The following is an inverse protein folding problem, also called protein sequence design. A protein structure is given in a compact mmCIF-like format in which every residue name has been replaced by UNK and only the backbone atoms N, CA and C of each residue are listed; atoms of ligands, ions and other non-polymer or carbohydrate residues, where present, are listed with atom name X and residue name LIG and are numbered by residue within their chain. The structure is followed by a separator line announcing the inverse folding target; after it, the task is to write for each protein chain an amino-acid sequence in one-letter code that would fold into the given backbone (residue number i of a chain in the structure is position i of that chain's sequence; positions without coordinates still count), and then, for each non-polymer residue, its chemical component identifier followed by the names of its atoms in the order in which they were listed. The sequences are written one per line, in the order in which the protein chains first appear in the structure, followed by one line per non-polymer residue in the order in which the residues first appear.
data_IF_021082580912
#
_entry.id   IF_021082580912
#
_cell.length_a   1.000
_cell.length_b   1.000
_cell.length_c   1.000
_cell.angle_alpha   90.00
_cell.angle_beta   90.00
_cell.angle_gamma   90.00
#
_symmetry.space_group_name_H-M   'P 1'
#
loop_
_entity.id
_entity.type
_entity.pdbx_description
1 polymer ?
#
# COMPACT_ATOMS: atom_id res chain seq x y z
N UNK A 1 -5.80 -37.17 -2.34
CA UNK A 1 -5.81 -36.20 -1.03
C UNK A 1 -6.43 -35.23 -1.69
N UNK A 2 -7.47 -34.87 -0.99
CA UNK A 2 -8.33 -33.67 -2.18
C UNK A 2 -6.92 -32.03 -1.42
N UNK A 3 -6.90 -31.99 -2.62
CA UNK A 3 -5.74 -30.42 -2.24
C UNK A 3 -6.58 -28.88 -1.97
N UNK A 4 -6.23 -28.39 -1.17
CA UNK A 4 -6.43 -27.07 -1.12
C UNK A 4 -6.48 -26.01 -1.70
N UNK A 5 -8.06 -25.07 -1.90
CA UNK A 5 -7.90 -24.08 -3.13
C UNK A 5 -7.28 -23.48 -2.66
N UNK A 6 -7.02 -23.07 -3.80
CA UNK A 6 -5.76 -21.19 -3.70
C UNK A 6 -6.54 -20.15 -3.69
N UNK A 7 -6.24 -18.93 -2.52
CA UNK A 7 -6.82 -17.67 -2.87
C UNK A 7 -6.93 -16.71 -3.82
N UNK A 8 -8.18 -16.14 -4.19
CA UNK A 8 -7.64 -15.69 -5.92
C UNK A 8 -7.77 -14.50 -5.42
N UNK A 9 -7.31 -13.36 -4.69
CA UNK A 9 -7.54 -11.94 -4.84
C UNK A 9 -7.51 -11.18 -6.02
N UNK A 10 -8.21 -10.10 -6.40
CA UNK A 10 -8.52 -9.60 -7.52
C UNK A 10 -8.04 -7.61 -7.12
N UNK A 11 -7.05 -7.61 -7.79
CA UNK A 11 -7.28 -5.87 -7.57
C UNK A 11 -8.03 -4.38 -8.63
N UNK A 12 -7.44 -5.56 -10.47
CA UNK A 12 -8.17 -4.60 -11.17
C UNK A 12 -9.57 -5.87 -12.15
N UNK A 13 -10.61 -5.07 -12.28
CA UNK A 13 -11.32 -6.49 -13.19
C UNK A 13 -10.83 -7.19 -14.42
N UNK A 14 -10.58 -8.36 -14.51
CA UNK A 14 -10.59 -9.16 -15.20
C UNK A 14 -9.07 -8.31 -16.15
N UNK A 15 -8.50 -7.21 -15.74
CA UNK A 15 -6.90 -7.07 -16.41
C UNK A 15 -5.77 -7.86 -15.90
N UNK A 16 -5.80 -8.71 -15.18
CA UNK A 16 -5.28 -9.27 -14.07
C UNK A 16 -5.78 -10.84 -14.34
N UNK A 17 -6.65 -11.36 -14.91
CA UNK A 17 -6.25 -12.97 -15.66
C UNK A 17 -5.12 -12.57 -16.70
N UNK A 18 -4.03 -13.55 -16.86
CA UNK A 18 -3.35 -13.74 -18.25
C UNK A 18 -3.77 -13.29 -19.36
N UNK A 19 -4.20 -11.74 -19.51
CA UNK A 19 -4.42 -11.83 -20.63
C UNK A 19 -3.98 -12.11 -21.91
N UNK A 20 -4.21 -13.49 -22.36
CA UNK A 20 -3.77 -14.14 -23.89
C UNK A 20 -3.82 -12.28 -24.87
N UNK A 21 -2.46 -12.16 -25.12
CA UNK A 21 -2.62 -10.70 -25.72
C UNK A 21 -3.88 -11.35 -26.83
N UNK A 22 -4.41 -9.98 -27.28
CA UNK A 22 -5.40 -9.59 -28.01
C UNK A 22 -4.81 -10.19 -29.91
N UNK A 23 -5.25 -11.16 -30.24
CA UNK A 23 -4.71 -11.70 -31.54
C UNK A 23 -3.53 -12.65 -31.47
N UNK A 24 -3.24 -13.42 -30.04
CA UNK A 24 -2.78 -14.58 -29.50
C UNK A 24 -3.10 -15.94 -30.21
N UNK A 25 -4.42 -16.04 -29.92
CA UNK A 25 -5.43 -17.39 -30.23
C UNK A 25 -5.68 -17.23 -32.00
N UNK A 26 -5.50 -15.83 -32.41
CA UNK A 26 -5.59 -16.11 -33.71
C UNK A 26 -3.88 -16.42 -34.82
N UNK A 27 -2.92 -15.95 -34.01
CA UNK A 27 -1.81 -16.06 -34.21
C UNK A 27 -0.88 -17.39 -34.10
N UNK A 28 -1.39 -17.85 -33.00
CA UNK A 28 -1.17 -19.49 -33.00
C UNK A 28 -2.09 -20.41 -33.70
N UNK A 29 -3.00 -19.99 -34.12
CA UNK A 29 -3.91 -20.26 -35.51
C UNK A 29 -3.13 -20.66 -36.37
N UNK A 30 -2.78 -19.37 -36.90
CA UNK A 30 -1.67 -19.34 -37.99
C UNK A 30 -0.77 -20.12 -38.46
N UNK A 31 -0.04 -20.20 -36.78
CA UNK A 31 0.94 -21.03 -36.78
C UNK A 31 1.17 -22.41 -37.23
N UNK A 32 -0.19 -22.72 -37.37
CA UNK A 32 -0.31 -24.38 -37.07
C UNK A 32 -0.33 -24.36 -39.24
N UNK A 33 -0.42 -23.20 -39.85
CA UNK A 33 -0.14 -23.40 -41.14
C UNK A 33 1.43 -23.40 -41.79
N UNK A 34 2.22 -23.20 -40.63
CA UNK A 34 3.87 -22.91 -41.29
C UNK A 34 4.35 -24.40 -40.82
N UNK A 35 5.81 -24.23 -41.53
CA UNK A 35 6.80 -25.85 -41.99
C UNK A 35 7.27 -25.81 -40.24
N UNK A 36 7.10 -27.12 -39.72
CA UNK A 36 7.98 -27.07 -38.51
C UNK A 36 9.24 -26.52 -38.15
N UNK A 37 9.97 -26.58 -39.43
CA UNK A 37 11.42 -25.59 -38.60
C UNK A 37 11.05 -23.97 -38.44
N UNK A 38 10.50 -23.64 -39.22
CA UNK A 38 9.69 -21.92 -38.57
C UNK A 38 9.50 -21.74 -37.89
N UNK A 39 8.29 -22.70 -37.22
CA UNK A 39 7.50 -22.46 -36.45
C UNK A 39 7.87 -22.42 -35.14
N UNK A 40 9.17 -22.86 -34.70
CA UNK A 40 10.03 -22.73 -33.78
C UNK A 40 10.80 -21.15 -33.47
N UNK A 41 10.69 -20.75 -34.57
CA UNK A 41 11.81 -19.32 -34.88
C UNK A 41 10.97 -18.10 -34.41
N UNK A 42 9.29 -18.68 -35.01
CA UNK A 42 8.21 -17.49 -34.72
C UNK A 42 7.48 -17.63 -33.53
N UNK A 43 7.16 -18.81 -32.91
CA UNK A 43 7.15 -18.93 -31.66
C UNK A 43 7.62 -18.35 -30.82
N UNK A 44 9.62 -18.18 -30.91
CA UNK A 44 10.42 -17.59 -29.81
C UNK A 44 10.01 -16.34 -29.82
N UNK A 45 10.04 -15.38 -31.32
CA UNK A 45 9.83 -13.89 -31.57
C UNK A 45 8.61 -13.72 -30.79
N UNK A 46 7.35 -14.48 -31.42
CA UNK A 46 6.20 -13.99 -30.47
C UNK A 46 6.12 -14.10 -29.37
N UNK A 47 6.54 -15.04 -28.49
CA UNK A 47 7.14 -14.97 -26.86
C UNK A 47 7.90 -13.55 -26.73
N UNK A 48 8.62 -13.16 -28.00
CA UNK A 48 9.43 -11.98 -27.29
C UNK A 48 8.79 -10.83 -27.61
N UNK A 49 7.18 -10.69 -28.92
CA UNK A 49 6.79 -10.01 -28.78
C UNK A 49 5.73 -9.67 -27.92
N UNK A 50 5.11 -10.47 -27.59
CA UNK A 50 4.02 -10.85 -26.33
C UNK A 50 4.44 -11.08 -25.19
N UNK A 51 5.31 -10.83 -25.10
CA UNK A 51 6.27 -10.91 -23.37
C UNK A 51 4.51 -10.52 -22.55
N UNK A 52 3.56 -11.26 -22.01
CA UNK A 52 2.80 -10.84 -20.75
C UNK A 52 3.56 -10.03 -19.48
N UNK A 53 3.58 -8.59 -19.91
CA UNK A 53 3.64 -8.21 -18.61
C UNK A 53 2.82 -8.53 -17.37
N UNK A 54 3.72 -9.14 -16.33
CA UNK A 54 3.25 -9.68 -15.26
C UNK A 54 2.27 -8.34 -14.70
N UNK A 55 1.05 -8.77 -14.43
CA UNK A 55 -0.12 -8.07 -13.42
C UNK A 55 1.11 -6.75 -12.78
N UNK A 56 2.05 -6.95 -12.13
CA UNK A 56 2.98 -5.83 -11.18
C UNK A 56 3.77 -5.53 -12.38
N UNK A 57 3.84 -5.57 -13.82
CA UNK A 57 5.28 -4.98 -14.58
C UNK A 57 3.95 -3.81 -15.04
N UNK A 58 2.49 -4.39 -15.18
CA UNK A 58 1.58 -2.97 -15.96
C UNK A 58 1.65 -2.25 -15.12
N UNK A 59 1.07 -2.53 -13.96
CA UNK A 59 0.68 -1.54 -12.60
C UNK A 59 2.07 -0.15 -12.80
N UNK A 60 3.25 -0.94 -12.04
CA UNK A 60 4.67 -0.10 -12.81
C UNK A 60 5.18 0.48 -13.74
N UNK A 61 4.72 0.41 -14.51
CA UNK A 61 4.90 0.99 -15.95
C UNK A 61 3.65 1.82 -16.17
N UNK A 62 2.63 1.29 -15.38
CA UNK A 62 1.51 2.70 -15.88
C UNK A 62 2.08 3.49 -14.48
N UNK A 63 1.98 3.51 -13.32
CA UNK A 63 2.75 4.73 -11.78
C UNK A 63 3.59 5.31 -12.57
N UNK A 64 4.76 4.45 -13.29
CA UNK A 64 6.03 5.42 -13.95
C UNK A 64 5.68 6.32 -15.12
N UNK A 65 4.90 5.48 -16.10
CA UNK A 65 4.69 6.62 -16.82
C UNK A 65 3.82 8.19 -16.26
N UNK A 66 2.47 7.80 -15.19
CA UNK A 66 1.76 8.57 -14.95
C UNK A 66 2.65 9.79 -14.08
N UNK A 67 3.64 9.31 -13.05
CA UNK A 67 4.90 9.98 -12.91
C UNK A 67 5.98 10.89 -13.62
N UNK A 68 6.05 9.98 -15.06
CA UNK A 68 6.76 10.68 -16.17
C UNK A 68 6.11 11.87 -16.78
N UNK A 69 4.45 11.48 -16.72
CA UNK A 69 3.64 12.33 -17.38
C UNK A 69 3.40 13.98 -16.33
N UNK A 70 3.18 13.78 -15.35
CA UNK A 70 2.85 14.65 -14.15
C UNK A 70 4.03 14.96 -14.48
N UNK A 71 5.28 14.58 -14.12
CA UNK A 71 6.62 15.61 -14.28
C UNK A 71 6.91 16.40 -15.41
N UNK A 72 6.23 16.03 -16.98
CA UNK A 72 6.20 16.26 -17.85
C UNK A 72 5.71 17.54 -17.81
N UNK A 73 4.53 17.75 -16.72
CA UNK A 73 3.14 18.68 -16.99
C UNK A 73 3.86 19.59 -16.68
N UNK A 74 4.43 19.30 -15.68
CA UNK A 74 5.05 20.23 -14.10
C UNK A 74 5.86 20.99 -14.69
N UNK A 75 7.32 20.64 -15.61
CA UNK A 75 8.07 21.21 -16.50
C UNK A 75 7.80 22.10 -17.43
N UNK A 76 6.40 21.61 -18.23
CA UNK A 76 5.89 22.41 -19.23
C UNK A 76 4.79 23.77 -18.49
N UNK A 77 4.92 23.27 -17.31
CA UNK A 77 3.58 24.87 -16.60
C UNK A 77 4.46 25.68 -15.95
N UNK A 78 6.01 25.65 -16.35
CA UNK A 78 7.14 26.32 -15.75
C UNK A 78 7.70 25.83 -14.33
N UNK A 79 7.05 24.59 -13.55
CA UNK A 79 7.13 24.76 -12.45
C UNK A 79 8.01 23.94 -11.65
N UNK A 80 9.25 23.38 -12.74
CA UNK A 80 10.27 22.85 -12.10
C UNK A 80 11.47 23.95 -12.18
N UNK A 81 11.53 25.25 -12.37
CA UNK A 81 12.39 26.07 -12.60
C UNK A 81 12.36 26.78 -11.58
N UNK A 82 13.66 27.99 -10.60
CA UNK A 82 13.64 28.94 -10.32
C UNK A 82 12.32 29.84 -10.62
N UNK A 83 11.90 30.48 -9.82
CA UNK A 83 11.24 32.11 -10.31
C UNK A 83 11.78 32.46 -11.11
N UNK A 84 11.31 32.92 -12.49
CA UNK A 84 11.49 33.68 -13.85
C UNK A 84 12.17 35.21 -13.25
N UNK A 85 11.46 35.60 -12.47
CA UNK A 85 11.79 36.86 -11.81
C UNK A 85 12.19 37.26 -10.52
N UNK A 86 12.89 38.44 -10.31
CA UNK A 86 13.71 38.74 -8.93
C UNK A 86 12.82 38.89 -8.12
N UNK A 87 11.85 39.76 -8.73
CA UNK A 87 10.45 40.38 -7.65
C UNK A 87 9.81 39.08 -6.78
N UNK A 88 9.68 37.63 -7.27
CA UNK A 88 9.03 36.81 -6.91
C UNK A 88 10.43 35.77 -5.96
N UNK A 89 9.40 35.62 -4.42
CA UNK A 89 10.39 35.04 -3.39
C UNK A 89 9.86 33.78 -2.70
N UNK A 90 10.92 33.03 -2.39
CA UNK A 90 10.15 31.78 -1.87
C UNK A 90 9.35 31.70 -0.26
N UNK A 91 8.36 30.58 -0.27
CA UNK A 91 7.49 30.76 0.87
C UNK A 91 8.08 30.45 1.98
N UNK A 92 9.42 29.61 1.80
CA UNK A 92 10.54 29.52 2.88
C UNK A 92 11.08 30.83 3.07
N UNK A 93 11.53 31.20 2.05
CA UNK A 93 12.31 32.82 2.43
C UNK A 93 11.49 33.72 3.68
N UNK A 94 10.20 33.52 3.50
CA UNK A 94 9.68 34.52 4.62
C UNK A 94 10.32 33.77 5.81
N UNK A 95 10.41 32.54 6.29
CA UNK A 95 10.89 32.07 7.56
C UNK A 95 12.15 32.62 8.33
N UNK A 96 13.08 33.03 6.94
CA UNK A 96 14.20 33.58 7.51
C UNK A 96 14.62 34.83 6.91
N UNK A 97 13.47 35.74 6.58
CA UNK A 97 13.83 36.55 5.85
C UNK A 97 12.75 37.84 6.99
N UNK A 98 13.35 39.57 7.55
CA UNK A 98 12.77 39.96 8.45
C UNK A 98 12.12 40.82 7.51
N UNK A 99 12.32 41.22 5.77
CA UNK A 99 12.12 42.14 5.16
C UNK A 99 11.09 41.78 3.64
N UNK A 100 10.16 40.68 3.86
CA UNK A 100 9.78 39.95 2.53
C UNK A 100 8.82 40.75 2.33
N UNK A 101 8.41 40.96 0.91
CA UNK A 101 7.19 41.76 0.39
C UNK A 101 6.67 40.99 -0.46
N UNK A 102 5.20 40.82 0.23
CA UNK A 102 4.11 39.66 -0.03
C UNK A 102 3.81 39.59 -1.69
N UNK A 103 3.96 40.17 -2.25
CA UNK A 103 3.93 40.60 -3.63
C UNK A 103 4.84 39.32 -4.68
N UNK A 104 4.28 38.18 -5.33
CA UNK A 104 4.86 37.30 -6.02
C UNK A 104 5.22 36.13 -5.03
N UNK A 105 4.50 35.91 -4.17
CA UNK A 105 5.10 34.49 -3.52
C UNK A 105 4.56 33.30 -4.25
N UNK A 106 5.67 32.57 -5.03
CA UNK A 106 5.59 31.08 -6.19
C UNK A 106 5.89 30.21 -5.08
N UNK A 107 5.27 28.77 -4.74
CA UNK A 107 5.86 27.33 -4.72
C UNK A 107 5.96 27.00 -5.71
N UNK A 108 6.80 26.53 -6.35
CA UNK A 108 7.41 25.57 -7.26
C UNK A 108 7.22 24.16 -6.60
N UNK A 109 7.18 22.97 -7.31
CA UNK A 109 6.81 21.98 -7.30
C UNK A 109 7.75 20.81 -6.17
N UNK A 110 9.17 21.73 -7.14
CA UNK A 110 10.53 21.24 -6.17
C UNK A 110 10.63 21.96 -5.26
N UNK A 111 10.31 23.03 -4.76
CA UNK A 111 10.07 24.18 -3.68
C UNK A 111 9.32 23.61 -2.44
N UNK A 112 8.20 23.02 -3.13
CA UNK A 112 7.47 22.38 -2.41
C UNK A 112 7.67 21.08 -1.55
N UNK A 113 8.25 21.17 -0.61
CA UNK A 113 8.68 19.07 -0.19
C UNK A 113 7.15 18.63 0.08
N UNK A 114 6.41 19.39 0.60
CA UNK A 114 4.99 18.66 1.03
C UNK A 114 4.20 17.94 -0.39
N UNK A 115 4.07 18.53 -1.58
CA UNK A 115 4.10 17.93 -2.67
C UNK A 115 4.90 17.21 -3.12
N UNK A 116 6.10 16.90 -2.99
CA UNK A 116 6.94 16.23 -3.76
C UNK A 116 6.52 15.04 -2.84
N UNK A 117 6.33 15.06 -1.34
CA UNK A 117 6.55 13.78 -0.48
C UNK A 117 4.60 13.30 -0.48
N UNK A 118 4.00 13.95 -0.69
CA UNK A 118 1.82 13.61 -1.09
C UNK A 118 2.34 12.66 -2.63
N UNK A 119 3.03 13.29 -3.01
CA UNK A 119 2.50 12.98 -4.69
C UNK A 119 3.66 11.62 -4.89
N UNK A 120 5.06 11.53 -3.69
CA UNK A 120 5.45 10.34 -3.78
C UNK A 120 5.01 9.08 -3.36
N UNK A 121 3.99 9.40 -2.13
CA UNK A 121 3.30 8.32 -1.62
C UNK A 121 2.17 7.72 -2.87
N UNK A 122 1.29 9.27 -3.11
CA UNK A 122 0.49 8.56 -4.06
C UNK A 122 1.08 7.42 -5.16
N UNK A 123 2.36 7.75 -5.82
CA UNK A 123 2.43 6.97 -6.96
C UNK A 123 3.48 5.53 -6.35
N UNK A 124 3.61 5.47 -4.93
CA UNK A 124 4.30 4.10 -4.64
C UNK A 124 3.34 3.57 -4.25
N UNK A 125 1.87 3.66 -3.69
CA UNK A 125 0.84 3.33 -3.16
C UNK A 125 0.89 2.18 -4.26
N UNK A 126 0.34 2.11 -5.28
CA UNK A 126 -0.24 0.94 -5.80
C UNK A 126 0.38 -0.41 -6.15
N UNK A 127 2.06 0.09 -5.55
CA UNK A 127 3.18 -0.60 -5.69
C UNK A 127 3.08 -1.47 -4.41
N UNK A 128 2.79 -1.08 -3.53
CA UNK A 128 2.50 -1.25 -2.21
C UNK A 128 1.32 -2.71 -1.93
N UNK A 129 0.31 -1.89 -3.12
CA UNK A 129 -1.35 -2.85 -2.75
C UNK A 129 -1.06 -4.45 -3.58
N UNK A 130 0.31 -4.10 -4.64
CA UNK A 130 0.25 -5.28 -5.50
C UNK A 130 1.02 -6.16 -5.02
N UNK A 131 2.04 -5.86 -3.87
CA UNK A 131 2.50 -6.68 -3.52
C UNK A 131 1.95 -7.23 -2.26
N UNK A 132 0.79 -6.57 -1.72
CA UNK A 132 0.20 -7.37 -0.48
C UNK A 132 -0.79 -8.39 -0.99
N UNK A 133 -1.45 -8.02 -1.70
CA UNK A 133 -2.51 -8.81 -2.74
C UNK A 133 -1.71 -10.14 -3.60
N UNK A 134 -0.42 -10.26 -3.48
CA UNK A 134 0.14 -11.17 -4.48
C UNK A 134 0.71 -12.40 -3.26
N UNK A 135 0.95 -11.96 -1.34
CA UNK A 135 1.11 -12.53 -1.22
C UNK A 135 -0.33 -12.91 0.13
N UNK A 136 -1.34 -12.70 -0.35
CA UNK A 136 -2.87 -12.92 -0.11
C UNK A 136 -2.67 -14.44 -0.68
N UNK A 137 -2.67 -14.36 -2.01
CA UNK A 137 -2.91 -15.26 -3.07
C UNK A 137 -1.57 -16.42 -2.23
N UNK A 138 -0.50 -16.10 -1.93
CA UNK A 138 0.48 -16.95 -1.97
C UNK A 138 0.56 -17.83 -0.70
N UNK A 139 -0.53 -17.46 0.28
CA UNK A 139 -0.88 -17.85 1.88
C UNK A 139 -1.18 -19.33 1.66
N UNK A 140 -1.96 -19.86 1.01
CA UNK A 140 -2.33 -21.22 1.41
C UNK A 140 -1.62 -22.25 0.83
N UNK A 141 -0.63 -21.67 -0.60
CA UNK A 141 0.38 -22.51 -0.89
C UNK A 141 1.73 -22.52 0.13
N UNK A 142 1.71 -21.45 0.96
CA UNK A 142 2.98 -21.09 1.90
C UNK A 142 2.70 -22.26 2.77
N UNK A 143 1.39 -22.29 3.14
CA UNK A 143 1.18 -23.34 4.48
C UNK A 143 1.08 -24.75 4.21
N UNK A 144 0.73 -24.74 2.60
CA UNK A 144 0.50 -26.55 2.45
C UNK A 144 1.75 -26.74 2.12
N UNK A 145 3.22 -26.27 1.77
CA UNK A 145 4.60 -26.33 1.40
C UNK A 145 4.88 -26.41 2.66
N UNK A 146 4.62 -25.74 3.73
CA UNK A 146 5.33 -25.98 5.06
C UNK A 146 4.56 -27.06 6.16
N UNK A 147 3.84 -28.02 5.19
CA UNK A 147 3.30 -29.18 5.75
C UNK A 147 1.62 -28.65 6.76
N UNK A 148 1.58 -27.55 6.75
CA UNK A 148 0.10 -27.37 7.15
C UNK A 148 -0.92 -28.11 6.39
N UNK A 149 -0.89 -29.26 5.59
CA UNK A 149 -2.34 -30.01 5.22
C UNK A 149 -2.60 -31.04 6.01
N UNK A 150 -0.71 -31.61 6.02
CA UNK A 150 -0.51 -32.76 6.77
C UNK A 150 -1.25 -33.03 8.03
N UNK A 151 -1.86 -31.86 8.62
CA UNK A 151 -2.56 -31.94 9.88
C UNK A 151 -3.69 -32.05 10.19
N UNK A 152 -4.17 -31.63 8.67
CA UNK A 152 -5.91 -31.80 8.45
C UNK A 152 -6.58 -32.81 8.33
N UNK A 153 -7.67 -33.23 8.88
CA UNK A 153 -8.53 -34.08 8.56
C UNK A 153 -8.87 -34.02 7.35
N UNK A 154 -10.05 -34.90 6.81
CA UNK A 154 -10.66 -35.22 5.16
C UNK A 154 -11.99 -34.05 5.54
N UNK A 155 -12.22 -33.66 7.02
CA UNK A 155 -13.69 -33.01 7.31
C UNK A 155 -13.22 -31.50 7.24
N UNK A 156 -12.16 -31.07 7.57
CA UNK A 156 -11.02 -29.84 8.10
C UNK A 156 -11.01 -29.23 6.52
N UNK A 157 -10.55 -30.42 5.53
CA UNK A 157 -10.04 -29.60 4.43
C UNK A 157 -11.34 -29.49 3.24
N UNK A 158 -12.29 -30.46 3.41
CA UNK A 158 -13.58 -29.79 3.03
C UNK A 158 -14.23 -28.27 3.58
N UNK A 159 -14.18 -28.29 4.74
CA UNK A 159 -14.94 -26.82 5.51
C UNK A 159 -13.85 -25.82 4.89
N UNK A 160 -12.52 -25.63 4.71
CA UNK A 160 -11.94 -25.29 4.69
C UNK A 160 -11.63 -24.07 3.02
N UNK A 161 -12.17 -25.59 1.94
CA UNK A 161 -12.42 -25.43 0.61
C UNK A 161 -14.26 -24.42 0.49
N UNK A 162 -14.62 -24.91 1.25
CA UNK A 162 -15.99 -24.44 1.19
C UNK A 162 -15.54 -22.64 1.79
N UNK A 163 -14.75 -22.26 2.56
CA UNK A 163 -14.34 -21.34 3.15
C UNK A 163 -13.73 -20.62 2.18
N UNK A 164 -12.69 -20.81 1.53
CA UNK A 164 -11.67 -20.32 0.28
C UNK A 164 -12.88 -20.49 -0.57
N UNK A 165 -13.77 -20.65 -0.80
CA UNK A 165 -14.95 -20.70 -1.89
C UNK A 165 -15.39 -19.38 -1.96
N UNK A 166 -16.15 -19.28 -0.82
CA UNK A 166 -16.79 -17.64 0.21
C UNK A 166 -16.19 -16.68 0.00
N UNK A 167 -14.69 -17.04 0.61
CA UNK A 167 -13.74 -15.60 0.21
C UNK A 167 -13.14 -15.63 -0.96
N UNK A 168 -13.23 -16.15 -2.14
CA UNK A 168 -12.86 -16.23 -3.16
C UNK A 168 -13.98 -15.60 -4.37
N UNK A 169 -15.23 -15.68 -3.48
CA UNK A 169 -16.44 -14.93 -4.16
C UNK A 169 -16.68 -13.61 -3.46
N UNK A 170 -16.17 -12.92 -2.53
CA UNK A 170 -15.96 -11.85 -2.08
C UNK A 170 -14.94 -11.10 -3.06
N UNK A 171 -14.24 -11.65 -3.21
CA UNK A 171 -12.65 -11.31 -4.16
C UNK A 171 -12.80 -11.09 -5.45
N UNK A 172 -13.78 -11.81 -5.44
CA UNK A 172 -14.25 -11.94 -7.23
C UNK A 172 -15.45 -10.52 -6.88
N UNK A 173 -16.05 -10.00 -6.39
CA UNK A 173 -16.93 -9.30 -6.22
C UNK A 173 -16.10 -8.12 -6.54
N UNK A 174 -15.11 -8.04 -5.59
CA UNK A 174 -13.90 -6.78 -5.43
C UNK A 174 -13.45 -6.66 -6.88
N UNK A 175 -13.66 -7.64 -7.51
CA UNK A 175 -13.13 -7.43 -8.43
C UNK A 175 -13.96 -7.21 -9.69
N UNK A 176 -15.43 -7.12 -9.60
CA UNK A 176 -16.35 -6.74 -10.45
C UNK A 176 -15.79 -5.44 -11.44
N UNK A 177 -16.11 -5.40 -12.62
CA UNK A 177 -15.78 -3.86 -13.36
C UNK A 177 -16.83 -3.04 -12.32
N UNK A 178 -18.14 -3.44 -12.46
CA UNK A 178 -19.05 -2.11 -12.24
C UNK A 178 -18.90 -2.02 -10.84
N UNK A 179 -18.48 -2.25 -10.01
CA UNK A 179 -18.01 -2.12 -8.75
C UNK A 179 -16.55 -1.47 -8.82
N UNK A 180 -15.74 -1.66 -9.35
CA UNK A 180 -14.33 -0.98 -9.70
C UNK A 180 -14.77 0.29 -10.29
N UNK A 181 -15.98 0.38 -11.51
CA UNK A 181 -15.92 1.59 -11.35
C UNK A 181 -16.70 2.67 -10.36
N UNK A 182 -17.79 2.12 -9.65
CA UNK A 182 -18.00 2.82 -8.73
C UNK A 182 -17.45 3.13 -7.89
N UNK A 183 -16.57 2.58 -7.63
CA UNK A 183 -14.69 3.34 -6.35
C UNK A 183 -14.56 4.02 -7.20
N UNK A 184 -13.89 3.60 -8.16
CA UNK A 184 -13.57 4.74 -8.98
C UNK A 184 -13.98 6.48 -8.70
N UNK A 185 -15.10 6.11 -9.21
CA UNK A 185 -16.28 7.62 -9.15
C UNK A 185 -16.14 7.96 -7.66
N UNK A 186 -17.03 7.33 -6.56
CA UNK A 186 -16.65 7.55 -5.30
C UNK A 186 -15.21 8.24 -4.75
N UNK A 187 -14.24 7.76 -5.23
CA UNK A 187 -13.06 8.04 -5.14
C UNK A 187 -12.52 9.65 -5.69
N UNK A 188 -13.47 9.54 -6.71
CA UNK A 188 -12.88 10.95 -7.62
C UNK A 188 -13.56 11.86 -6.73
N UNK A 189 -14.95 11.37 -6.67
CA UNK A 189 -15.88 12.51 -5.93
C UNK A 189 -15.00 13.46 -4.28
N UNK A 190 -14.57 11.93 -3.70
CA UNK A 190 -13.97 12.23 -2.48
C UNK A 190 -12.53 13.20 -2.64
N UNK A 191 -12.15 12.75 -3.86
CA UNK A 191 -10.60 13.34 -3.85
C UNK A 191 -10.72 15.05 -4.55
N UNK A 192 -11.61 15.36 -5.34
CA UNK A 192 -11.99 16.52 -5.60
C UNK A 192 -12.39 17.15 -4.20
N UNK A 193 -13.79 16.64 -3.33
CA UNK A 193 -14.03 17.04 -2.41
C UNK A 193 -12.69 17.65 -1.40
N UNK A 194 -11.72 17.18 -1.56
CA UNK A 194 -10.39 16.86 -0.26
C UNK A 194 -9.41 18.15 -1.43
N UNK A 195 -9.46 17.77 -2.40
CA UNK A 195 -9.15 19.33 -3.45
C UNK A 195 -9.29 20.42 -2.68
N UNK A 196 -10.92 20.22 -3.08
CA UNK A 196 -11.60 21.86 -2.67
C UNK A 196 -11.11 22.23 -1.16
N UNK A 197 -11.10 21.52 0.16
CA UNK A 197 -10.77 21.16 0.86
C UNK A 197 -9.24 22.24 1.27
N UNK A 198 -8.55 21.22 0.63
CA UNK A 198 -7.27 22.32 0.64
C UNK A 198 -7.04 23.40 0.05
N UNK A 199 -7.61 23.57 -1.24
CA UNK A 199 -8.18 25.08 -1.94
C UNK A 199 -8.42 26.23 -1.20
N UNK A 200 -9.60 25.53 0.20
CA UNK A 200 -10.28 26.64 0.85
C UNK A 200 -9.13 27.00 2.11
N UNK A 201 -9.08 25.81 2.76
CA UNK A 201 -8.45 25.86 4.27
C UNK A 201 -7.18 25.43 4.11
N UNK A 202 -6.43 25.26 3.19
CA UNK A 202 -5.06 24.49 3.10
C UNK A 202 -3.85 25.81 2.75
N UNK A 203 -3.29 25.88 3.38
CA UNK A 203 -2.16 26.80 3.47
C UNK A 203 -2.18 27.60 4.96
N UNK A 204 -1.16 26.96 5.76
CA UNK A 204 -1.33 27.34 7.07
C UNK A 204 -0.44 28.66 7.39
N UNK A 205 -1.05 30.16 7.61
CA UNK A 205 0.12 31.17 8.26
C UNK A 205 1.23 30.96 9.32
N UNK A 206 0.39 29.67 10.53
CA UNK A 206 0.50 29.55 11.73
C UNK A 206 2.05 28.34 11.35
N UNK A 207 2.87 27.94 10.40
CA UNK A 207 4.04 27.89 9.73
C UNK A 207 4.59 28.35 9.29
N UNK A 208 4.33 29.35 8.12
CA UNK A 208 4.96 31.03 8.39
C UNK A 208 4.18 32.19 8.96
N UNK A 209 4.95 32.54 10.09
CA UNK A 209 4.51 33.64 10.91
C UNK A 209 4.74 34.75 9.93
N UNK A 210 3.61 35.44 10.07
CA UNK A 210 3.32 37.45 9.22
C UNK A 210 2.82 38.22 9.68
N UNK A 211 2.59 38.95 9.60
CA UNK A 211 2.30 40.27 9.90
C UNK A 211 1.19 40.54 9.46
N UNK A 212 0.97 40.33 8.14
CA UNK A 212 -0.18 39.74 7.11
C UNK A 212 -1.15 39.31 7.98
N UNK A 213 -3.02 40.02 7.62
CA UNK A 213 -3.94 39.08 7.79
C UNK A 213 -3.79 37.70 7.06
N UNK A 214 -4.53 36.67 7.31
CA UNK A 214 -4.74 35.42 6.82
C UNK A 214 -5.30 35.39 5.24
N UNK A 215 -6.12 35.99 5.18
CA UNK A 215 -6.81 36.06 3.88
C UNK A 215 -5.76 36.67 2.48
N UNK A 216 -4.86 37.38 3.04
CA UNK A 216 -3.69 37.96 1.95
C UNK A 216 -2.47 37.11 1.61
N UNK A 217 -2.20 36.42 2.91
CA UNK A 217 -1.11 36.14 2.78
C UNK A 217 -1.63 34.59 2.18
N UNK A 218 -3.09 34.22 2.41
CA UNK A 218 -3.65 32.63 1.51
C UNK A 218 -4.14 32.92 0.06
N UNK A 219 -3.63 34.03 -0.26
CA UNK A 219 -4.65 34.71 -1.67
C UNK A 219 -3.31 34.73 -2.65
N UNK A 220 -2.23 35.23 -2.01
CA UNK A 220 -1.03 35.21 -2.54
C UNK A 220 -0.10 33.86 -2.72
N UNK A 221 -0.14 32.83 -1.60
CA UNK A 221 0.60 31.81 -1.55
C UNK A 221 -0.77 30.50 -2.29
N UNK A 222 -1.40 30.80 -2.69
CA UNK A 222 -2.37 30.00 -3.36
C UNK A 222 -2.46 30.07 -4.87
N UNK A 223 -2.25 31.69 -5.18
CA UNK A 223 -1.84 31.93 -6.42
C UNK A 223 -0.90 31.42 -6.97
N UNK A 224 0.23 31.36 -6.37
CA UNK A 224 1.64 30.54 -7.00
C UNK A 224 1.62 29.13 -6.39
N UNK A 225 0.65 28.24 -6.00
CA UNK A 225 0.67 26.97 -5.92
C UNK A 225 0.64 25.83 -6.88
N UNK A 226 1.47 25.15 -7.37
CA UNK A 226 1.87 24.47 -8.35
C UNK A 226 0.78 23.61 -8.41
N UNK A 227 -0.32 23.50 -7.73
CA UNK A 227 -1.40 22.40 -7.97
C UNK A 227 -2.98 23.57 -7.96
N UNK A 228 -3.20 24.68 -8.15
CA UNK A 228 -3.83 25.74 -8.22
C UNK A 228 -4.44 25.55 -9.10
N UNK A 229 -5.76 25.18 -9.41
CA UNK A 229 -7.08 25.49 -10.41
C UNK A 229 -6.84 26.63 -11.77
N UNK A 230 -7.13 27.63 -10.56
CA UNK A 230 -6.94 28.76 -11.39
C UNK A 230 -5.67 29.35 -12.23
N UNK A 231 -4.63 29.37 -11.96
CA UNK A 231 -3.33 29.08 -12.84
C UNK A 231 -2.65 28.10 -13.17
N UNK A 232 -3.17 27.29 -12.40
CA UNK A 232 -2.29 26.36 -13.28
C UNK A 232 -3.43 24.61 -13.76
N UNK A 233 -4.52 24.79 -14.28
CA UNK A 233 -5.24 23.62 -14.20
C UNK A 233 -5.56 22.11 -14.61
N UNK A 234 -4.33 22.07 -15.82
CA UNK A 234 -4.06 20.64 -16.13
C UNK A 234 -2.91 19.93 -14.73
N UNK A 235 -2.22 21.18 -14.13
CA UNK A 235 -1.85 20.29 -12.54
C UNK A 235 -2.82 19.81 -11.74
N UNK A 236 -3.43 20.75 -11.39
CA UNK A 236 -4.82 20.76 -10.55
C UNK A 236 -5.40 19.25 -11.11
N UNK A 237 -6.04 18.81 -11.94
CA UNK A 237 -6.27 18.12 -12.96
C UNK A 237 -5.52 16.69 -12.82
N UNK A 238 -4.62 16.68 -12.83
CA UNK A 238 -3.21 15.95 -12.67
C UNK A 238 -3.13 15.29 -11.24
N UNK A 239 -3.36 16.12 -10.17
CA UNK A 239 -3.15 16.09 -8.75
C UNK A 239 -4.77 14.86 -8.32
N UNK A 240 -5.71 15.73 -9.18
CA UNK A 240 -6.88 14.94 -8.67
C UNK A 240 -7.01 13.64 -9.16
N UNK A 241 -6.10 13.23 -10.72
CA UNK A 241 -6.22 11.96 -11.09
C UNK A 241 -5.42 11.04 -10.32
N UNK A 242 -4.68 11.87 -9.72
CA UNK A 242 -2.89 11.38 -9.17
C UNK A 242 -3.86 10.40 -7.86
N UNK A 243 -4.53 10.84 -7.22
CA UNK A 243 -5.41 11.39 -5.80
C UNK A 243 -6.51 9.89 -6.21
N UNK A 244 -7.11 10.48 -6.70
CA UNK A 244 -8.50 9.20 -6.94
C UNK A 244 -7.58 7.91 -7.51
N UNK A 245 -6.95 7.82 -8.34
CA UNK A 245 -6.29 6.55 -8.48
C UNK A 245 -5.27 5.65 -7.62
N UNK A 246 -4.64 6.26 -6.30
CA UNK A 246 -4.16 6.40 -5.41
C UNK A 246 -5.35 5.53 -3.89
N UNK A 247 -6.20 6.41 -3.99
CA UNK A 247 -7.30 6.43 -2.77
C UNK A 247 -8.31 4.65 -3.47
N UNK A 248 -8.46 4.90 -5.09
CA UNK A 248 -9.00 3.39 -5.52
C UNK A 248 -8.18 1.97 -5.21
N UNK A 249 -7.10 2.16 -5.09
CA UNK A 249 -6.00 1.19 -4.59
C UNK A 249 -6.04 1.25 -3.55
N UNK A 250 -5.77 1.84 -2.44
CA UNK A 250 -6.02 1.91 -1.14
C UNK A 250 -7.61 1.03 -0.64
N UNK A 251 -8.23 1.83 -0.80
CA UNK A 251 -9.82 1.22 -0.18
C UNK A 251 -9.99 -0.02 -0.94
N UNK A 252 -9.71 -0.66 -2.11
CA UNK A 252 -9.54 -1.73 -2.83
C UNK A 252 -8.72 -2.62 -2.11
N UNK A 253 -7.54 -2.18 -1.67
CA UNK A 253 -6.51 -3.08 -0.72
C UNK A 253 -7.17 -3.06 0.78
N UNK A 254 -7.53 -2.54 1.50
CA UNK A 254 -8.16 -2.17 2.91
C UNK A 254 -9.99 -3.07 2.53
N UNK A 255 -10.71 -3.04 2.27
CA UNK A 255 -11.77 -4.18 1.88
C UNK A 255 -11.05 -5.62 1.90
N UNK A 256 -9.84 -6.33 0.92
CA UNK A 256 -9.02 -7.08 0.36
C UNK A 256 -8.70 -7.79 1.67
N UNK A 257 -7.74 -6.69 2.52
CA UNK A 257 -7.28 -6.97 3.99
C UNK A 257 -8.24 -7.07 5.05
N UNK A 258 -9.10 -6.52 5.07
CA UNK A 258 -10.52 -7.42 5.63
C UNK A 258 -10.96 -8.55 5.55
N UNK A 259 -11.24 -8.39 4.08
CA UNK A 259 -11.66 -10.47 3.74
C UNK A 259 -10.86 -11.36 4.08
N UNK A 260 -9.13 -11.03 4.09
CA UNK A 260 -8.63 -12.08 4.36
C UNK A 260 -8.41 -11.95 5.33
N UNK A 261 -8.27 -10.87 6.28
CA UNK A 261 -8.60 -11.30 8.11
C UNK A 261 -9.51 -12.18 8.44
N UNK A 262 -10.74 -11.89 8.24
CA UNK A 262 -12.07 -12.72 8.46
C UNK A 262 -11.55 -13.98 7.74
N UNK A 263 -10.59 -14.43 7.05
CA UNK A 263 -10.49 -15.60 6.25
C UNK A 263 -9.64 -16.66 6.79
N UNK A 264 -8.45 -16.01 7.65
CA UNK A 264 -7.24 -16.19 8.58
C UNK A 264 -7.71 -16.40 9.99
N UNK A 265 -8.71 -15.76 10.51
CA UNK A 265 -9.54 -16.24 11.97
C UNK A 265 -10.44 -17.16 11.42
N UNK A 266 -11.10 -17.76 10.36
CA UNK A 266 -11.68 -18.76 10.85
C UNK A 266 -10.94 -20.19 9.88
N UNK A 267 -10.01 -19.81 9.68
CA UNK A 267 -8.88 -20.39 8.69
C UNK A 267 -7.99 -21.35 9.99
N UNK A 268 -7.91 -20.39 10.99
CA UNK A 268 -7.03 -20.52 12.16
C UNK A 268 -8.21 -21.58 13.21
N UNK A 269 -9.53 -21.16 13.54
CA UNK A 269 -9.91 -21.75 13.85
C UNK A 269 -10.96 -23.68 13.30
N UNK A 270 -10.42 -23.42 12.16
CA UNK A 270 -10.13 -25.45 11.59
C UNK A 270 -9.39 -25.99 11.81
N UNK A 271 -8.16 -25.38 12.21
CA UNK A 271 -6.99 -25.69 12.68
C UNK A 271 -5.96 -25.38 11.36
N UNK A 272 -5.97 -24.52 10.38
CA UNK A 272 -5.44 -23.87 9.62
C UNK A 272 -4.75 -22.79 9.31
N UNK A 273 -4.05 -22.60 10.21
CA UNK A 273 -3.15 -21.48 10.48
C UNK A 273 -1.78 -21.00 9.95
N UNK A 274 -0.92 -20.00 10.06
CA UNK A 274 0.60 -19.96 9.99
C UNK A 274 0.74 -20.74 10.40
N UNK A 275 1.91 -21.88 9.43
CA UNK A 275 2.50 -22.94 9.54
C UNK A 275 4.20 -23.26 9.37
N UNK A 276 5.04 -22.40 9.92
CA UNK A 276 6.07 -22.23 9.76
C UNK A 276 6.94 -23.79 9.69
N UNK A 277 7.84 -23.82 8.43
CA UNK A 277 8.60 -25.16 8.17
C UNK A 277 9.31 -25.57 9.43
N UNK A 278 9.09 -26.30 9.86
CA UNK A 278 9.72 -26.33 11.64
C UNK A 278 11.04 -27.59 10.83
N UNK A 279 10.86 -28.16 9.83
CA UNK A 279 12.19 -29.19 9.16
C UNK A 279 13.34 -28.54 8.26
N UNK A 280 12.66 -27.70 7.63
CA UNK A 280 13.76 -27.25 6.88
C UNK A 280 13.67 -25.42 6.31
N UNK A 281 14.60 -24.61 6.63
CA UNK A 281 14.19 -22.83 6.15
C UNK A 281 14.43 -23.28 4.90
N UNK A 282 13.49 -23.68 4.31
CA UNK A 282 13.00 -23.61 2.84
C UNK A 282 13.47 -21.60 2.33
N UNK A 283 12.96 -20.66 3.48
CA UNK A 283 13.18 -19.31 2.39
C UNK A 283 13.77 -18.41 3.10
N UNK A 284 14.48 -18.78 4.39
CA UNK A 284 15.19 -18.01 5.45
C UNK A 284 14.50 -17.42 6.28
N UNK A 285 13.25 -17.81 6.68
CA UNK A 285 12.43 -17.72 8.25
C UNK A 285 11.58 -18.84 8.03
N UNK A 286 12.21 -20.04 7.91
CA UNK A 286 11.16 -21.18 7.99
C UNK A 286 9.96 -21.35 7.53
N UNK A 287 10.40 -21.03 6.45
CA UNK A 287 8.73 -21.13 5.30
C UNK A 287 8.09 -20.12 4.74
N UNK A 288 8.27 -18.71 5.52
CA UNK A 288 7.28 -17.91 6.16
C UNK A 288 7.22 -16.55 5.22
N UNK A 289 7.94 -16.75 3.96
CA UNK A 289 8.36 -15.42 2.89
C UNK A 289 7.59 -14.67 2.77
N UNK A 290 6.25 -15.41 2.25
CA UNK A 290 5.50 -14.21 1.40
C UNK A 290 4.46 -13.94 2.74
N UNK A 291 4.13 -14.32 3.94
CA UNK A 291 3.64 -13.97 4.94
C UNK A 291 4.18 -12.39 5.45
N UNK A 292 6.20 -13.08 5.91
CA UNK A 292 6.83 -11.82 6.01
C UNK A 292 6.53 -10.53 5.04
N UNK A 293 6.63 -11.08 3.93
CA UNK A 293 6.69 -9.80 2.33
C UNK A 293 4.90 -9.09 2.55
N UNK A 294 4.04 -9.66 2.76
CA UNK A 294 2.66 -9.03 3.34
C UNK A 294 3.24 -8.02 4.43
N UNK A 295 3.14 -8.56 5.55
CA UNK A 295 3.70 -7.88 6.57
C UNK A 295 4.44 -6.54 6.67
N UNK A 296 5.26 -6.68 5.63
CA UNK A 296 6.51 -5.71 5.63
C UNK A 296 5.76 -4.81 4.56
N UNK A 297 5.37 -5.15 3.50
CA UNK A 297 4.45 -4.31 2.39
C UNK A 297 3.87 -3.61 3.08
N UNK A 298 2.55 -4.16 3.72
CA UNK A 298 2.01 -3.13 4.25
C UNK A 298 2.14 -2.12 5.80
N UNK A 299 3.15 -2.36 6.50
CA UNK A 299 4.16 -1.67 7.37
C UNK A 299 4.67 -0.41 6.32
N UNK A 300 5.51 -0.90 5.26
CA UNK A 300 5.85 0.19 4.61
C UNK A 300 4.89 1.19 4.22
N UNK A 301 3.70 0.29 3.73
CA UNK A 301 2.41 1.19 3.57
C UNK A 301 2.15 2.19 4.04
N UNK A 302 1.99 1.71 5.47
CA UNK A 302 1.13 2.69 6.03
C UNK A 302 2.42 3.67 6.85
N UNK A 303 3.48 3.25 7.17
CA UNK A 303 4.43 4.73 7.44
C UNK A 303 4.61 5.60 6.28
N UNK A 304 4.49 5.00 4.67
CA UNK A 304 4.36 6.21 3.77
C UNK A 304 3.43 7.05 3.62
N UNK A 305 1.96 6.32 3.88
CA UNK A 305 0.87 6.69 4.52
C UNK A 305 1.04 8.43 5.42
N UNK A 306 1.23 7.75 6.97
CA UNK A 306 1.43 8.28 7.38
C UNK A 306 2.36 9.66 7.54
N UNK A 307 3.38 9.26 6.26
CA UNK A 307 4.51 10.34 6.35
C UNK A 307 3.56 11.54 5.48
N UNK A 308 3.07 11.03 4.59
CA UNK A 308 2.13 11.86 3.74
C UNK A 308 1.17 12.47 4.63
N UNK A 309 0.46 11.84 4.87
CA UNK A 309 -0.76 12.25 6.05
C UNK A 309 0.00 13.47 7.15
N UNK A 310 0.62 13.27 7.72
CA UNK A 310 2.15 14.26 8.49
C UNK A 310 2.25 15.43 7.61
N UNK A 311 2.67 15.19 6.53
CA UNK A 311 3.34 16.63 5.85
C UNK A 311 1.81 17.07 5.29
N UNK A 312 1.15 16.53 4.76
CA UNK A 312 -0.14 17.08 4.33
C UNK A 312 -0.90 18.01 5.77
N UNK A 313 -0.61 17.62 7.02
CA UNK A 313 -1.56 18.20 8.02
C UNK A 313 -0.41 19.53 8.56
N UNK A 314 0.91 19.11 8.54
CA UNK A 314 2.23 19.84 8.77
C UNK A 314 1.88 21.47 8.15
N UNK A 315 2.17 21.32 6.42
CA UNK A 315 1.95 22.21 5.55
C UNK A 315 0.64 22.29 5.16
N UNK A 316 -0.38 21.69 5.09
CA UNK A 316 -1.60 22.02 3.78
C UNK A 316 -3.12 22.11 4.91
N UNK A 317 -3.33 21.71 6.34
CA UNK A 317 -4.72 21.57 6.66
C UNK A 317 -4.09 22.11 8.14
N UNK A 318 -5.21 22.89 8.65
CA UNK A 318 -5.49 23.90 9.84
C UNK A 318 -5.43 22.71 10.87
N UNK A 319 -4.77 22.58 12.23
CA UNK A 319 -4.69 21.83 13.03
C UNK A 319 -6.43 22.21 13.93
N UNK A 320 -7.14 21.08 13.28
CA UNK A 320 -8.78 21.36 13.58
C UNK A 320 -9.64 20.06 14.58
N UNK A 321 -10.63 20.49 15.13
CA UNK A 321 -10.95 18.86 15.84
C UNK A 321 -11.70 17.87 14.85
N UNK A 322 -11.56 18.21 13.56
CA UNK A 322 -11.91 16.73 12.59
C UNK A 322 -10.86 16.39 12.69
N UNK A 323 -9.66 16.47 12.49
CA UNK A 323 -8.53 15.45 12.42
C UNK A 323 -8.27 14.88 13.85
N UNK A 324 -8.67 14.78 14.63
CA UNK A 324 -8.69 13.60 15.83
C UNK A 324 -9.84 12.71 14.94
N UNK A 325 -10.84 12.76 14.47
CA UNK A 325 -11.64 11.59 13.52
C UNK A 325 -10.70 11.33 12.39
N UNK A 326 -10.24 11.85 11.60
CA UNK A 326 -9.15 11.15 10.47
C UNK A 326 -8.17 10.38 11.59
N UNK A 327 -7.69 10.65 12.09
CA UNK A 327 -6.60 9.92 12.91
C UNK A 327 -7.23 9.10 13.48
N UNK A 328 -8.20 8.89 14.41
CA UNK A 328 -9.42 7.53 14.94
C UNK A 328 -9.70 6.65 14.10
N UNK A 329 -9.78 7.32 12.62
CA UNK A 329 -10.39 6.47 11.24
C UNK A 329 -8.93 5.84 11.10
N UNK A 330 -8.03 6.10 11.14
CA UNK A 330 -6.81 5.58 10.51
C UNK A 330 -6.19 4.49 11.33
N UNK A 331 -6.33 4.80 12.84
CA UNK A 331 -5.89 3.99 13.76
C UNK A 331 -7.10 2.64 14.13
N UNK A 332 -8.19 2.85 13.64
CA UNK A 332 -9.41 1.83 13.68
C UNK A 332 -8.85 1.02 12.49
N UNK A 333 -8.37 1.19 11.08
CA UNK A 333 -7.83 0.88 9.98
C UNK A 333 -7.00 0.26 10.18
N UNK A 334 -5.93 0.81 10.88
CA UNK A 334 -4.68 -0.23 10.58
C UNK A 334 -4.31 -1.27 12.03
N UNK A 335 -5.57 -1.03 13.19
CA UNK A 335 -5.60 -1.97 13.72
C UNK A 335 -6.73 -3.51 13.42
N UNK A 336 -7.20 -3.12 12.33
CA UNK A 336 -7.93 -4.27 11.65
C UNK A 336 -7.08 -5.09 10.50
N UNK A 337 -6.05 -4.19 9.72
CA UNK A 337 -5.38 -4.74 8.89
C UNK A 337 -4.21 -4.88 9.30
N UNK A 338 -3.63 -4.13 10.33
CA UNK A 338 -2.08 -4.85 10.02
C UNK A 338 -2.39 -5.91 11.67
N UNK A 339 -2.40 -4.99 12.61
CA UNK A 339 -2.27 -5.22 14.07
C UNK A 339 -2.65 -6.58 14.67
N UNK A 340 -4.55 -6.97 13.54
CA UNK A 340 -5.50 -8.24 14.23
C UNK A 340 -4.57 -9.22 13.25
N UNK A 341 -4.55 -9.59 11.61
CA UNK A 341 -3.76 -10.75 11.36
C UNK A 341 -2.34 -10.65 11.52
N UNK A 342 -1.87 -9.98 11.87
CA UNK A 342 -0.30 -10.16 12.98
C UNK A 342 -0.74 -10.96 13.82
N UNK A 343 -1.44 -10.46 14.88
CA UNK A 343 -1.61 -11.39 15.96
C UNK A 343 -2.23 -12.60 16.03
N UNK A 344 -3.04 -12.68 14.83
CA UNK A 344 -3.48 -14.47 14.40
C UNK A 344 -2.24 -14.76 14.26
N UNK A 345 -1.44 -14.53 13.35
CA UNK A 345 -0.21 -15.15 12.76
C UNK A 345 0.83 -15.78 13.63
N UNK A 346 0.87 -14.90 14.91
CA UNK A 346 1.90 -14.68 15.87
C UNK A 346 1.46 -16.15 16.54
N UNK A 347 -0.03 -16.04 16.79
CA UNK A 347 -0.35 -17.43 17.96
C UNK A 347 -0.17 -18.30 17.15
N UNK A 348 -1.03 -18.93 15.91
CA UNK A 348 -0.95 -19.68 15.24
C UNK A 348 0.32 -20.01 14.75
N UNK A 349 1.30 -19.58 14.51
CA UNK A 349 3.17 -20.06 14.74
C UNK A 349 3.56 -20.60 15.94
N UNK A 350 3.34 -19.90 17.14
CA UNK A 350 3.62 -20.11 18.17
C UNK A 350 3.17 -21.66 19.16
N UNK A 351 1.88 -21.81 18.40
CA UNK A 351 1.07 -22.58 18.76
C UNK A 351 2.03 -24.17 17.74
N UNK A 352 2.49 -24.03 16.82
CA UNK A 352 3.31 -24.79 15.37
C UNK A 352 4.37 -25.32 16.28
N UNK A 353 5.05 -23.89 16.99
CA UNK A 353 6.13 -24.19 17.55
C UNK A 353 6.12 -25.06 19.09
N UNK A 354 4.76 -24.76 19.74
CA UNK A 354 4.86 -25.77 21.30
C UNK A 354 4.84 -27.30 20.74
N UNK A 355 3.95 -27.21 19.64
CA UNK A 355 3.56 -28.81 19.01
C UNK A 355 5.05 -29.52 18.59
N UNK A 356 5.78 -28.72 17.60
CA UNK A 356 6.75 -29.28 17.08
C UNK A 356 8.03 -29.54 18.74
N UNK A 357 7.97 -28.70 19.47
CA UNK A 357 8.74 -29.00 20.85
C UNK A 357 8.11 -30.31 21.61
N UNK A 358 6.88 -30.74 21.50
CA UNK A 358 6.82 -31.18 22.34
C UNK A 358 6.66 -32.38 21.47
N UNK A 359 6.68 -32.49 20.37
CA UNK A 359 7.38 -33.56 19.25
C UNK A 359 8.35 -33.90 19.63
N UNK A 360 9.38 -33.02 19.39
CA UNK A 360 11.03 -33.15 20.36
C UNK A 360 11.17 -34.29 21.36
N UNK A 361 10.64 -33.87 22.61
CA UNK A 361 10.43 -34.33 23.82
C UNK A 361 10.23 -36.44 23.90
N UNK A 362 8.84 -36.61 22.82
CA UNK A 362 8.98 -37.78 22.40
C UNK A 362 9.77 -38.76 21.32
N UNK A 363 10.83 -37.74 20.70
CA UNK A 363 11.30 -38.48 19.35
C UNK A 363 13.21 -38.30 20.11
N UNK A 364 13.24 -37.27 20.73
CA UNK A 364 14.60 -37.36 20.38
C UNK A 364 15.29 -37.79 22.47
N UNK A 365 16.10 -38.56 21.68
CA UNK A 365 16.65 -38.63 23.32
C UNK A 365 17.58 -37.44 24.03
N UNK A 366 17.91 -37.34 25.43
CA UNK A 366 18.30 -36.28 26.39
C UNK A 366 19.33 -35.39 25.72
N UNK A 367 20.09 -36.15 25.21
CA UNK A 367 21.21 -34.90 24.66
C UNK A 367 21.45 -34.73 23.39
N UNK A 368 20.51 -34.56 22.31
CA UNK A 368 20.18 -33.89 21.10
C UNK A 368 18.96 -32.91 21.29
N UNK A 369 18.19 -33.24 22.70
CA UNK A 369 16.71 -32.57 22.70
C UNK A 369 17.16 -31.27 22.84
N UNK A 370 17.87 -30.85 24.09
CA UNK A 370 17.99 -29.40 24.44
C UNK A 370 18.71 -28.61 23.58
N UNK A 371 19.39 -29.15 22.57
CA UNK A 371 19.60 -28.41 21.09
C UNK A 371 19.18 -27.89 20.32
N UNK A 372 18.00 -29.60 20.44
CA UNK A 372 17.04 -29.10 18.90
C UNK A 372 15.89 -28.12 19.79
N UNK A 373 15.33 -28.08 20.83
CA UNK A 373 14.85 -27.22 21.18
C UNK A 373 15.01 -25.74 21.41
N UNK A 374 16.55 -25.44 21.51
CA UNK A 374 16.84 -23.97 21.73
C UNK A 374 17.19 -23.46 20.03
N UNK A 375 17.28 -24.35 19.68
CA UNK A 375 17.45 -23.63 17.71
C UNK A 375 16.03 -23.89 17.32
N UNK A 376 14.46 -24.25 17.79
CA UNK A 376 13.47 -24.35 17.70
C UNK A 376 12.82 -22.60 18.06
N UNK A 377 13.44 -22.33 19.37
CA UNK A 377 13.43 -20.58 20.31
C UNK A 377 13.89 -20.09 19.32
N UNK A 378 15.61 -20.25 19.17
CA UNK A 378 16.23 -18.89 18.83
C UNK A 378 15.79 -18.29 17.45
N UNK A 379 14.79 -18.69 16.64
CA UNK A 379 14.56 -17.85 15.81
C UNK A 379 13.19 -17.05 16.07
N UNK A 380 12.64 -16.24 15.91
CA UNK A 380 10.95 -15.25 16.23
C UNK A 380 10.24 -15.84 15.54
N UNK A 381 8.76 -16.16 16.09
CA UNK A 381 7.77 -16.71 16.48
C UNK A 381 7.15 -15.62 14.96
N UNK A 382 7.08 -14.43 14.60
CA UNK A 382 6.83 -13.90 13.31
C UNK A 382 7.58 -13.32 12.68
N UNK A 383 7.67 -13.06 11.48
CA UNK A 383 9.24 -12.76 10.60
C UNK A 383 9.26 -10.85 10.67
N UNK A 384 8.37 -10.58 11.73
CA UNK A 384 8.97 -9.17 12.01
C UNK A 384 8.71 -9.22 13.54
N UNK A 385 9.63 -8.73 14.14
CA UNK A 385 9.43 -8.55 15.59
C UNK A 385 8.60 -7.64 15.86
N UNK A 386 7.78 -8.52 17.02
CA UNK A 386 6.37 -8.27 17.73
C UNK A 386 6.56 -6.49 18.21
N UNK A 387 8.05 -6.29 18.76
CA UNK A 387 8.13 -5.23 19.05
C UNK A 387 8.54 -4.47 18.40
N UNK A 388 8.82 -4.27 17.11
CA UNK A 388 9.22 -3.36 15.73
C UNK A 388 7.66 -2.85 15.20
N UNK A 389 6.97 -4.08 15.60
CA UNK A 389 5.20 -4.04 15.18
C UNK A 389 4.67 -3.25 16.28
N UNK A 390 4.74 -2.88 17.63
CA UNK A 390 4.63 -1.98 18.29
C UNK A 390 4.68 -0.42 18.82
N UNK A 391 5.99 -1.18 18.20
CA UNK A 391 6.69 0.18 17.97
C UNK A 391 6.39 1.65 16.99
N UNK A 392 6.22 0.93 16.02
CA UNK A 392 6.00 1.61 14.89
C UNK A 392 4.25 1.91 14.79
N UNK A 393 3.55 0.86 15.91
CA UNK A 393 1.93 1.32 15.92
C UNK A 393 2.35 2.60 16.43
N UNK A 394 3.28 2.83 17.81
CA UNK A 394 2.35 3.80 19.03
C UNK A 394 3.68 4.70 18.21
N UNK A 395 3.93 5.15 17.44
CA UNK A 395 5.01 6.16 16.78
C UNK A 395 3.77 6.53 15.85
N UNK A 396 3.79 5.37 14.92
CA UNK A 396 2.30 5.91 14.08
C UNK A 396 0.91 6.39 14.25
N UNK A 397 0.71 6.35 16.18
CA UNK A 397 -0.59 6.35 16.41
C UNK A 397 -0.46 8.22 17.42
N UNK A 398 1.03 8.33 17.66
CA UNK A 398 1.27 9.76 19.01
C UNK A 398 1.94 10.39 17.77
N UNK A 399 2.74 10.24 16.75
CA UNK A 399 3.26 11.64 15.45
C UNK A 399 2.56 12.14 15.23
N UNK A 400 1.06 11.80 14.39
CA UNK A 400 0.35 12.92 14.16
C UNK A 400 -0.46 14.03 15.32
N UNK A 401 -0.64 13.27 16.39
CA UNK A 401 -1.10 14.05 17.39
C UNK A 401 -0.50 15.05 17.89
N UNK A 402 1.09 15.01 18.06
CA UNK A 402 2.24 15.93 18.68
C UNK A 402 1.80 17.16 17.46
N UNK A 403 2.32 16.90 16.47
CA UNK A 403 2.26 18.40 15.29
C UNK A 403 0.45 19.18 15.78
N UNK A 404 -0.53 18.43 15.66
CA UNK A 404 -2.01 19.08 16.20
C UNK A 404 -1.51 19.52 17.40
N UNK A 405 -1.01 19.47 18.50
CA UNK A 405 -0.47 19.45 19.72
C UNK A 405 -0.08 20.83 19.81
N UNK A 406 1.11 21.13 19.19
CA UNK A 406 2.11 22.02 18.89
C UNK A 406 1.47 23.70 18.58
N UNK A 407 0.34 23.71 18.07
CA UNK A 407 -0.12 25.21 17.40
C UNK A 407 -1.07 25.59 18.92
N UNK A 408 -1.16 24.55 19.24
CA UNK A 408 -2.25 24.65 20.69
C UNK A 408 -1.59 25.11 22.17
N UNK A 409 -0.24 23.98 21.98
CA UNK A 409 0.52 24.97 23.14
C UNK A 409 1.22 26.36 22.83
N UNK A 410 1.72 26.43 22.08
CA UNK A 410 1.93 28.38 21.45
C UNK A 410 0.68 28.94 21.45
N UNK A 411 -0.24 28.72 21.21
CA UNK A 411 -1.25 29.90 21.30
C UNK A 411 -1.34 30.63 22.76
N UNK A 412 -0.88 30.13 23.83
CA UNK A 412 -1.05 30.68 25.32
C UNK A 412 -0.10 31.10 25.72
N UNK A 413 1.36 30.97 24.98
CA UNK A 413 1.99 32.18 25.38
C UNK A 413 2.50 33.29 24.23
#
# INVERSE_FOLDING_TARGET
MEQLRALRPQLIGRVFRPTEPLGYRWVMRRLRTLPPARRRVVRRRIRLLYWPLTAKAKIRLLGLACSLTLLILVGAGGVLGAPADTDTRWALDYLFSDDAQLSGVSLSLLQDPAGIIVLAVVFVTPVFCVQQVQAIGDFVQMNVRNGGAERLTKGQVRRLNLLADRTNWWLMLLGRRDLSAALMAAMATATYFLYGLVNTHGLLETWNPTELPDSVWRSKVYDGWWANQHTHPELAVGLCAAGTYAFYFLAKQLVMGVVFTVYLYRSEAIGFGVTPNMKFDSDGFRGLRPLRQFMLWTYGSAVAHLIGLLVLFMVWLSAASWMVFVVMVVMVVDTLVIVYPSSIGYHSALVVKQDHVKLLYRTLPEGERDAAIAQVWAVSVLPVTTRKVKTGIALYLLVPGLPALIPILFQWF
#
